data_IF_429950437433
#
_entry.id   IF_429950437433
#
_cell.length_a   1.000
_cell.length_b   1.000
_cell.length_c   1.000
_cell.angle_alpha   90.00
_cell.angle_beta   90.00
_cell.angle_gamma   90.00
#
_symmetry.space_group_name_H-M   'P 1'
#
loop_
_entity.id
_entity.type
_entity.pdbx_description
1 polymer ?
#
# COMPACT_ATOMS: atom_id res chain seq x y z
N UNK A 1 28.72 -5.19 -0.70
CA UNK A 1 27.18 -5.54 -0.25
C UNK A 1 26.37 -6.71 -0.69
N UNK A 2 25.98 -7.54 1.04
CA UNK A 2 25.39 -8.46 1.22
C UNK A 2 24.23 -8.33 0.25
N UNK A 3 23.45 -9.71 -0.18
CA UNK A 3 22.16 -9.95 -1.22
C UNK A 3 21.17 -9.40 -0.44
N UNK A 4 20.32 -8.51 -1.40
CA UNK A 4 18.84 -8.15 -0.40
C UNK A 4 17.94 -8.92 -0.91
N UNK A 5 17.28 -10.16 -0.23
CA UNK A 5 16.33 -10.90 -0.95
C UNK A 5 14.99 -10.55 -0.58
N UNK A 6 14.97 -9.63 0.72
CA UNK A 6 13.55 -9.21 1.12
C UNK A 6 13.25 -7.68 0.56
N UNK A 7 11.87 -7.00 0.56
CA UNK A 7 11.29 -6.04 0.65
C UNK A 7 10.21 -5.50 1.38
N UNK A 8 10.26 -4.32 2.32
CA UNK A 8 9.31 -3.99 2.98
C UNK A 8 8.60 -3.00 2.29
N UNK A 9 7.02 -3.31 2.50
CA UNK A 9 6.30 -1.90 1.52
C UNK A 9 5.52 -1.43 3.27
N UNK A 10 5.64 0.17 2.68
CA UNK A 10 5.31 1.32 3.57
C UNK A 10 4.57 2.06 3.09
N UNK A 11 3.59 2.73 3.39
CA UNK A 11 2.70 3.76 3.11
C UNK A 11 3.44 4.70 3.29
N UNK A 12 2.56 5.81 2.49
CA UNK A 12 2.73 7.20 2.92
C UNK A 12 1.80 7.93 3.96
N UNK A 13 2.26 8.43 4.75
CA UNK A 13 3.46 9.71 4.84
C UNK A 13 4.99 9.11 5.07
N UNK A 14 5.25 8.25 5.59
CA UNK A 14 5.69 7.01 6.74
C UNK A 14 7.26 7.00 5.51
N UNK A 15 7.07 6.58 4.14
CA UNK A 15 7.86 6.08 3.08
C UNK A 15 8.48 7.24 3.00
N UNK A 16 7.90 8.23 2.84
CA UNK A 16 8.52 9.51 2.35
C UNK A 16 9.75 10.06 3.38
N UNK A 17 9.25 9.98 4.52
CA UNK A 17 10.01 10.23 5.61
C UNK A 17 11.35 9.91 5.97
N UNK A 18 11.14 8.47 5.93
CA UNK A 18 12.24 7.70 6.00
C UNK A 18 13.64 7.84 4.79
N UNK A 19 12.63 8.00 3.72
CA UNK A 19 13.69 8.48 2.51
C UNK A 19 14.52 9.73 2.48
N UNK A 20 13.46 10.85 3.12
CA UNK A 20 13.91 12.18 3.28
C UNK A 20 14.85 12.36 4.65
N UNK A 21 15.36 11.12 5.23
CA UNK A 21 15.83 11.44 6.37
C UNK A 21 15.01 11.95 8.05
N UNK A 22 14.02 11.83 7.53
CA UNK A 22 13.05 12.77 8.95
C UNK A 22 13.07 11.57 9.84
N UNK A 23 12.90 10.37 9.39
CA UNK A 23 12.96 9.48 10.38
C UNK A 23 13.22 7.93 9.95
N UNK A 24 13.52 7.60 11.56
CA UNK A 24 14.22 6.24 11.18
C UNK A 24 13.67 4.99 11.96
N UNK A 25 12.42 5.10 12.93
CA UNK A 25 11.86 4.03 13.37
C UNK A 25 10.62 3.23 12.07
N UNK A 26 10.75 2.46 11.77
CA UNK A 26 9.41 1.94 11.12
C UNK A 26 8.27 1.63 12.30
N UNK A 27 7.38 1.51 12.54
CA UNK A 27 6.23 1.07 13.75
C UNK A 27 5.78 -0.09 13.30
N UNK A 28 5.86 -0.88 13.70
CA UNK A 28 4.79 -2.41 13.64
C UNK A 28 4.26 -2.74 14.90
N UNK A 29 3.64 -3.51 14.65
CA UNK A 29 2.42 -4.56 15.75
C UNK A 29 3.71 -5.61 15.94
N UNK A 30 4.46 -6.16 15.82
CA UNK A 30 4.84 -7.55 16.29
C UNK A 30 6.76 -7.09 16.29
N UNK A 31 7.38 -7.84 16.92
CA UNK A 31 8.58 -7.66 16.31
C UNK A 31 9.04 -8.30 15.21
N UNK A 32 10.38 -8.42 15.28
CA UNK A 32 11.21 -9.53 14.07
C UNK A 32 12.28 -9.66 14.61
N UNK A 33 12.56 -10.99 14.04
CA UNK A 33 13.88 -11.26 14.42
C UNK A 33 14.70 -11.42 13.10
N UNK A 34 14.49 -10.82 11.87
CA UNK A 34 15.08 -10.21 10.67
C UNK A 34 16.29 -9.49 10.90
N UNK A 35 17.34 -9.46 11.06
CA UNK A 35 18.50 -7.99 10.46
C UNK A 35 19.16 -8.07 9.55
N UNK A 36 19.59 -6.82 9.01
CA UNK A 36 20.09 -6.88 7.78
C UNK A 36 19.93 -5.72 6.79
N UNK A 37 20.21 -6.19 5.58
CA UNK A 37 19.51 -5.20 4.51
C UNK A 37 18.30 -5.42 3.63
N UNK A 38 17.45 -4.52 3.17
CA UNK A 38 16.30 -4.78 2.77
C UNK A 38 16.13 -4.14 1.79
N UNK A 39 15.01 -4.02 0.57
CA UNK A 39 14.48 -3.08 0.24
C UNK A 39 12.85 -2.46 0.79
N UNK A 40 12.91 -1.41 0.52
CA UNK A 40 11.98 -0.25 0.73
C UNK A 40 11.13 -0.02 -0.95
N UNK A 41 9.90 -0.24 -0.42
CA UNK A 41 8.35 -0.29 -1.23
C UNK A 41 7.63 0.48 -1.06
N UNK A 42 7.06 1.43 -1.71
CA UNK A 42 6.25 2.74 -1.70
C UNK A 42 4.95 1.34 -1.86
N UNK A 43 3.96 1.84 -0.86
CA UNK A 43 2.73 1.20 -1.35
C UNK A 43 2.06 1.59 -2.45
N UNK A 44 1.60 0.57 -3.36
CA UNK A 44 1.30 0.45 -4.58
C UNK A 44 2.41 0.87 -6.13
N UNK A 45 3.42 1.00 -5.80
CA UNK A 45 4.42 1.77 -6.93
C UNK A 45 4.53 0.61 -7.62
N UNK A 46 4.57 -0.41 -7.30
CA UNK A 46 5.38 -2.13 -7.37
C UNK A 46 6.69 -2.16 -7.65
N UNK A 47 7.67 -1.04 -7.48
CA UNK A 47 8.62 -1.12 -6.97
C UNK A 47 10.08 -0.62 -6.09
N UNK A 48 11.20 -1.27 -5.79
CA UNK A 48 11.82 -0.84 -4.48
C UNK A 48 12.65 0.69 -5.06
N UNK A 49 12.36 1.39 -3.89
CA UNK A 49 12.12 2.66 -4.38
C UNK A 49 13.91 3.20 -3.76
N UNK A 50 14.22 2.52 -2.54
CA UNK A 50 15.50 2.64 -1.55
C UNK A 50 15.51 1.54 -0.56
N UNK A 51 16.74 0.92 -0.61
CA UNK A 51 17.20 0.03 0.72
C UNK A 51 17.53 0.74 2.00
N UNK A 52 17.52 0.02 3.26
CA UNK A 52 17.86 0.33 4.19
C UNK A 52 17.96 -0.92 4.86
N UNK A 53 19.09 -0.90 6.33
CA UNK A 53 19.52 -1.83 7.52
C UNK A 53 18.24 -1.64 8.48
N UNK A 54 18.18 -2.95 8.57
CA UNK A 54 17.43 -2.81 10.11
C UNK A 54 17.87 -3.66 10.95
N UNK A 55 18.75 -2.79 12.17
CA UNK A 55 19.98 -2.45 13.15
C UNK A 55 19.13 -3.08 14.08
N UNK A 56 17.99 -3.02 14.34
CA UNK A 56 17.46 -3.15 15.66
C UNK A 56 16.31 -3.35 15.64
N UNK A 57 15.13 -3.68 17.19
CA UNK A 57 13.89 -4.43 17.16
C UNK A 57 13.00 -3.40 18.90
N UNK A 58 12.92 -2.67 19.01
CA UNK A 58 12.70 -2.18 20.25
C UNK A 58 11.53 -3.46 20.96
N UNK A 59 11.97 -3.37 22.41
CA UNK A 59 10.55 -4.06 23.26
C UNK A 59 9.15 -3.08 23.08
N UNK A 60 8.40 -3.37 24.09
CA UNK A 60 7.00 -2.70 23.70
C UNK A 60 6.84 -1.12 24.15
N UNK A 61 6.33 -0.59 22.79
CA UNK A 61 6.10 0.93 23.14
C UNK A 61 5.23 1.76 24.04
N UNK A 62 5.01 1.70 25.20
CA UNK A 62 3.91 2.63 25.54
C UNK A 62 3.47 4.03 25.26
N UNK A 63 2.88 4.72 25.60
CA UNK A 63 2.40 6.26 24.84
C UNK A 63 3.66 6.83 25.59
N UNK A 64 3.75 6.66 26.57
CA UNK A 64 5.15 7.58 27.01
C UNK A 64 6.16 7.37 25.92
N UNK A 65 6.67 6.19 25.37
CA UNK A 65 7.45 6.10 24.69
C UNK A 65 7.37 6.47 23.38
N UNK A 66 6.17 6.14 22.59
CA UNK A 66 6.20 6.96 21.56
C UNK A 66 5.73 8.28 21.67
N UNK A 67 5.66 9.18 21.98
CA UNK A 67 6.12 10.49 22.94
C UNK A 67 7.15 10.59 23.19
N UNK A 68 7.90 10.49 23.42
CA UNK A 68 9.14 10.68 23.43
C UNK A 68 10.12 10.51 22.70
N UNK A 69 9.75 9.70 22.03
CA UNK A 69 10.56 9.00 20.70
C UNK A 69 10.15 9.60 19.12
N UNK A 70 9.00 10.41 19.31
CA UNK A 70 8.15 11.02 18.34
C UNK A 70 9.40 11.36 17.00
N UNK A 71 10.55 12.20 17.80
CA UNK A 71 11.08 12.42 15.99
C UNK A 71 11.68 11.35 15.53
N UNK A 72 11.97 9.75 15.64
CA UNK A 72 12.49 8.68 15.54
C UNK A 72 11.58 8.52 14.58
N UNK A 73 10.07 8.34 14.77
CA UNK A 73 8.57 8.02 14.19
C UNK A 73 8.00 8.63 13.58
N UNK A 74 7.35 10.03 14.33
CA UNK A 74 6.66 11.24 13.25
C UNK A 74 4.94 10.93 13.55
N UNK A 75 5.01 9.46 14.39
CA UNK A 75 3.56 9.53 14.83
C UNK A 75 2.80 10.21 15.46
N UNK A 76 1.83 11.11 15.55
CA UNK A 76 1.05 11.63 16.13
C UNK A 76 0.34 11.19 17.39
N UNK A 77 0.01 12.00 18.56
CA UNK A 77 -0.37 11.58 19.37
C UNK A 77 -2.13 10.90 19.30
N UNK A 78 -2.48 12.22 18.44
CA UNK A 78 -4.10 11.90 18.12
C UNK A 78 -4.04 10.13 17.09
N UNK A 79 -3.20 10.02 16.59
CA UNK A 79 -3.17 8.41 16.14
C UNK A 79 -2.71 7.46 17.04
N UNK A 80 -1.33 7.42 17.80
CA UNK A 80 -1.58 6.53 18.44
C UNK A 80 -2.01 6.22 19.91
N UNK A 81 -3.11 6.77 20.39
CA UNK A 81 -3.91 6.76 21.83
C UNK A 81 -5.43 6.77 21.09
N UNK A 82 -5.68 6.37 19.56
CA UNK A 82 -6.76 6.18 18.95
C UNK A 82 -7.18 4.58 19.48
N UNK A 83 -8.35 4.33 19.81
CA UNK A 83 -8.41 3.03 19.95
C UNK A 83 -8.75 2.05 18.85
N UNK A 84 -7.76 0.50 19.34
CA UNK A 84 -7.31 0.22 18.69
C UNK A 84 -5.98 -0.16 17.65
N UNK A 85 -4.91 1.07 18.62
CA UNK A 85 -3.89 1.46 17.66
C UNK A 85 -2.90 0.09 18.28
N UNK A 86 -2.42 -0.52 17.51
CA UNK A 86 -1.72 -1.88 17.60
C UNK A 86 -0.11 -1.56 17.01
N UNK A 87 0.26 -0.34 16.93
CA UNK A 87 1.68 -0.58 16.34
C UNK A 87 2.70 0.06 17.34
N UNK A 88 3.24 -1.10 18.05
CA UNK A 88 3.51 -0.83 19.19
C UNK A 88 5.62 -1.46 19.60
N UNK A 89 6.13 -1.39 18.13
CA UNK A 89 7.36 -1.85 18.44
C UNK A 89 7.77 -0.94 17.31
N UNK A 90 8.88 -0.77 17.85
CA UNK A 90 10.18 0.18 16.27
C UNK A 90 10.70 -0.40 15.78
N UNK A 91 10.77 -0.96 14.55
CA UNK A 91 11.37 -1.61 13.63
C UNK A 91 12.92 -0.57 13.37
N UNK A 92 13.86 -0.44 14.04
CA UNK A 92 15.24 0.53 14.19
C UNK A 92 16.46 0.33 12.88
N UNK A 93 15.80 1.25 11.92
CA UNK A 93 16.50 1.58 10.70
C UNK A 93 17.44 2.50 10.41
N UNK A 94 18.83 1.91 9.62
CA UNK A 94 20.05 2.78 9.53
C UNK A 94 20.46 2.45 8.34
N UNK A 95 21.15 2.94 7.54
CA UNK A 95 21.28 3.03 6.57
C UNK A 95 20.49 3.12 4.98
N UNK A 96 19.82 4.49 5.30
CA UNK A 96 18.66 4.63 4.39
C UNK A 96 19.40 5.09 2.90
N UNK A 97 19.08 4.68 1.92
CA UNK A 97 19.47 5.13 0.82
C UNK A 97 18.32 4.38 -0.02
N UNK A 98 18.08 6.06 -0.96
CA UNK A 98 17.42 6.11 -2.14
C UNK A 98 18.24 5.54 -3.25
N UNK A 99 17.19 4.83 -3.96
CA UNK A 99 17.97 4.30 -4.98
C UNK A 99 17.75 5.22 -6.08
N UNK A 100 18.70 5.55 -7.37
CA UNK A 100 19.35 6.20 -8.47
C UNK A 100 18.05 5.86 -9.26
N UNK A 101 17.43 4.88 -9.31
CA UNK A 101 16.75 4.13 -10.32
C UNK A 101 16.22 2.86 -9.90
N UNK A 102 14.82 3.13 -9.67
CA UNK A 102 13.19 2.50 -8.59
C UNK A 102 13.96 1.09 -9.41
N UNK A 103 13.54 -0.08 -8.70
CA UNK A 103 14.02 -1.42 -9.29
C UNK A 103 12.51 -2.05 -9.40
N UNK A 104 11.49 -2.43 -10.33
CA UNK A 104 10.46 -3.07 -10.71
C UNK A 104 10.57 -4.40 -9.64
N UNK A 105 9.80 -4.59 -9.08
CA UNK A 105 9.48 -6.54 -8.99
C UNK A 105 8.40 -7.08 -9.24
N UNK A 106 8.40 -8.28 -9.14
CA UNK A 106 7.40 -9.01 -9.20
C UNK A 106 6.62 -9.89 -8.06
N UNK A 107 5.73 -9.36 -8.19
CA UNK A 107 5.14 -9.90 -6.67
C UNK A 107 4.19 -11.09 -6.60
N UNK A 108 4.72 -12.05 -6.21
CA UNK A 108 4.04 -13.46 -5.86
C UNK A 108 3.08 -13.01 -4.60
N UNK A 109 1.85 -13.45 -5.48
CA UNK A 109 -0.11 -12.80 -4.73
C UNK A 109 0.36 -13.46 -3.27
N UNK A 110 0.27 -12.56 -2.09
CA UNK A 110 0.24 -13.29 -0.92
C UNK A 110 1.38 -12.00 -0.05
N UNK A 111 2.26 -11.89 -0.11
CA UNK A 111 3.17 -11.14 0.43
C UNK A 111 2.59 -9.76 1.46
N UNK A 112 2.42 -10.06 2.48
CA UNK A 112 1.02 -9.16 3.56
C UNK A 112 2.34 -7.88 3.93
N UNK A 113 3.42 -8.24 4.25
CA UNK A 113 4.40 -7.52 5.20
C UNK A 113 5.99 -7.04 4.38
N UNK A 114 6.08 -8.64 4.76
CA UNK A 114 7.97 -8.40 3.94
C UNK A 114 7.63 -9.41 2.34
N UNK A 115 7.73 -8.72 1.28
CA UNK A 115 8.33 -9.65 -0.21
C UNK A 115 9.71 -9.96 -0.31
N UNK A 116 9.76 -10.82 -0.83
CA UNK A 116 10.53 -12.17 -1.05
C UNK A 116 10.69 -11.35 -2.39
N UNK A 117 12.09 -10.63 -3.02
CA UNK A 117 12.05 -10.23 -4.34
C UNK A 117 12.90 -11.73 -4.79
N UNK A 118 12.08 -11.22 -6.78
CA UNK A 118 12.65 -12.08 -7.43
C UNK A 118 13.94 -12.20 -7.60
N UNK A 119 15.07 -13.43 -7.98
CA UNK A 119 16.39 -13.38 -8.38
C UNK A 119 16.99 -12.10 -9.36
N UNK A 120 15.62 -11.52 -10.49
CA UNK A 120 16.16 -10.32 -10.99
C UNK A 120 16.24 -9.26 -10.74
N UNK A 121 15.09 -9.02 -9.75
CA UNK A 121 15.23 -7.66 -8.76
C UNK A 121 16.39 -7.51 -7.60
N UNK A 122 16.57 -8.60 -7.29
CA UNK A 122 18.16 -8.68 -6.33
C UNK A 122 19.32 -8.13 -7.20
N UNK A 123 19.26 -8.98 -8.62
CA UNK A 123 20.61 -8.76 -9.54
C UNK A 123 20.58 -7.38 -9.56
N UNK A 124 20.13 -6.17 -10.11
CA UNK A 124 18.88 -5.03 -10.39
C UNK A 124 19.43 -3.96 -9.23
N UNK A 125 19.34 -4.54 -7.85
CA UNK A 125 19.33 -4.19 -6.44
C UNK A 125 20.84 -3.99 -6.91
N UNK A 126 21.69 -5.00 -6.50
CA UNK A 126 23.13 -5.91 -6.41
C UNK A 126 23.52 -4.08 -7.05
N UNK A 127 23.35 -4.15 -9.06
CA UNK A 127 24.09 -3.11 -9.49
C UNK A 127 23.47 -2.16 -9.19
N UNK A 128 22.22 -1.39 -8.85
CA UNK A 128 21.93 -0.08 -8.53
C UNK A 128 22.56 0.33 -7.01
N UNK A 129 22.88 -0.69 -6.40
CA UNK A 129 24.01 -0.83 -4.89
C UNK A 129 25.37 -0.13 -5.08
N UNK A 130 25.93 -0.68 -6.25
CA UNK A 130 27.38 -0.95 -7.27
C UNK A 130 27.13 0.86 -7.06
N UNK A 131 26.68 1.26 -8.23
CA UNK A 131 26.39 2.53 -8.56
C UNK A 131 26.07 3.93 -7.65
N UNK A 132 25.52 3.11 -6.59
CA UNK A 132 25.68 4.35 -5.14
C UNK A 132 26.78 4.11 -4.13
N UNK A 133 27.60 3.18 -4.24
CA UNK A 133 28.86 2.93 -3.51
C UNK A 133 29.80 4.05 -4.55
N UNK A 134 30.05 3.66 -5.94
CA UNK A 134 30.73 4.35 -6.69
C UNK A 134 30.70 5.48 -6.97
N UNK A 135 29.23 6.20 -6.50
CA UNK A 135 29.26 7.72 -6.84
C UNK A 135 29.61 8.38 -5.40
N UNK A 136 29.64 7.88 -4.41
CA UNK A 136 30.27 7.96 -2.87
C UNK A 136 31.38 8.18 -3.09
N UNK A 137 32.42 7.07 -3.64
CA UNK A 137 33.56 6.76 -3.65
C UNK A 137 34.70 8.46 -4.56
N UNK A 138 33.18 8.50 -5.28
CA UNK A 138 33.72 9.67 -6.35
C UNK A 138 33.09 11.12 -5.34
N UNK A 139 32.60 11.10 -5.07
CA UNK A 139 31.88 12.33 -4.21
C UNK A 139 32.46 12.50 -2.80
N UNK A 140 34.00 12.22 -2.38
CA UNK A 140 34.56 12.91 -1.36
C UNK A 140 35.02 14.71 -2.02
N UNK A 141 34.19 15.45 -2.15
CA UNK A 141 34.18 16.71 -1.96
C UNK A 141 33.12 17.56 -1.70
N UNK A 142 32.70 17.77 -0.07
CA UNK A 142 31.88 18.38 0.54
C UNK A 142 30.55 18.66 0.28
N UNK A 143 29.65 19.48 0.95
CA UNK A 143 28.00 19.10 0.97
C UNK A 143 27.68 20.48 0.37
N UNK A 144 26.87 20.66 -0.96
CA UNK A 144 26.52 21.77 -1.82
C UNK A 144 25.29 22.56 -1.02
N UNK A 145 24.99 23.28 -0.36
CA UNK A 145 23.65 23.62 0.24
C UNK A 145 22.63 23.93 -0.76
N UNK A 146 21.26 23.18 -0.85
CA UNK A 146 20.55 23.76 -1.70
C UNK A 146 19.62 25.11 -1.54
N UNK A 147 19.66 25.99 -2.27
CA UNK A 147 19.50 27.51 -1.95
C UNK A 147 18.27 27.53 -1.87
N UNK A 148 17.47 28.42 -1.08
CA UNK A 148 16.44 29.26 -0.84
C UNK A 148 16.69 30.21 -2.28
N UNK A 149 15.00 29.83 -3.22
CA UNK A 149 15.16 30.92 -3.89
C UNK A 149 13.70 32.17 -3.83
N UNK A 150 13.82 33.16 -3.12
CA UNK A 150 12.51 33.92 -3.33
C UNK A 150 12.96 34.80 -4.11
N UNK A 151 11.72 35.10 -4.33
CA UNK A 151 11.11 36.31 -4.96
C UNK A 151 11.97 37.25 -6.07
N UNK A 152 11.85 38.55 -7.01
CA UNK A 152 11.40 39.28 -7.23
C UNK A 152 11.57 39.52 -8.71
N UNK A 153 10.05 39.74 -9.47
CA UNK A 153 9.92 41.41 -10.22
C UNK A 153 8.70 41.40 -10.88
N UNK A 154 8.30 42.26 -10.47
CA UNK A 154 7.10 43.34 -10.55
C UNK A 154 6.17 44.03 -11.65
N UNK A 155 5.32 44.19 -11.46
CA UNK A 155 4.55 45.06 -11.93
C UNK A 155 3.86 45.45 -13.07
N UNK A 156 2.61 45.86 -13.36
CA UNK A 156 1.90 46.26 -14.48
C UNK A 156 0.65 45.50 -14.93
N UNK A 157 -0.56 45.87 -15.14
CA UNK A 157 -1.28 47.09 -15.18
C UNK A 157 -2.54 46.13 -15.18
N UNK A 158 -3.64 47.08 -14.31
CA UNK A 158 -5.06 46.99 -14.15
C UNK A 158 -6.02 47.31 -15.05
N UNK A 159 -6.92 46.06 -15.46
CA UNK A 159 -8.61 47.12 -15.80
C UNK A 159 -9.74 45.93 -16.24
N UNK A 160 -10.58 46.35 -15.09
CA UNK A 160 -11.91 46.25 -15.11
C UNK A 160 -12.29 44.68 -15.94
N UNK A 161 -13.13 44.12 -14.93
CA UNK A 161 -14.78 44.25 -15.05
C UNK A 161 -15.42 43.12 -14.39
N UNK A 162 -16.58 44.17 -13.26
CA UNK A 162 -17.61 43.46 -13.20
C UNK A 162 -17.73 42.26 -12.22
N UNK A 163 -18.05 42.51 -10.84
CA UNK A 163 -18.92 41.94 -9.91
C UNK A 163 -20.50 40.68 -10.64
N UNK A 164 -20.38 39.24 -10.42
CA UNK A 164 -21.69 38.79 -10.53
C UNK A 164 -21.20 38.12 -9.11
N UNK A 165 -22.58 38.35 -8.10
CA UNK A 165 -22.41 37.21 -7.14
C UNK A 165 -23.06 35.89 -7.84
N UNK A 166 -22.28 35.06 -7.40
CA UNK A 166 -23.04 33.50 -7.31
C UNK A 166 -22.76 32.88 -5.74
N UNK A 167 -23.59 32.56 -5.19
CA UNK A 167 -23.76 31.53 -4.37
C UNK A 167 -22.94 30.57 -4.58
N UNK A 168 -22.49 29.12 -4.09
CA UNK A 168 -22.40 27.46 -4.44
C UNK A 168 -24.06 27.07 -4.79
N UNK A 169 -24.14 27.13 -5.91
CA UNK A 169 -25.36 25.99 -6.40
C UNK A 169 -24.37 24.67 -6.12
N UNK A 170 -24.96 23.85 -5.33
CA UNK A 170 -24.96 22.32 -4.62
C UNK A 170 -24.33 21.46 -6.24
N UNK A 171 -24.01 20.65 -6.66
CA UNK A 171 -23.49 20.06 -7.38
C UNK A 171 -24.35 18.43 -7.18
N UNK A 172 -25.13 18.28 -8.00
CA UNK A 172 -25.74 16.98 -7.69
C UNK A 172 -24.88 15.86 -7.99
N UNK A 173 -25.17 15.18 -6.47
CA UNK A 173 -24.64 13.38 -7.00
C UNK A 173 -24.83 12.86 -7.85
N UNK A 174 -23.42 12.96 -8.74
CA UNK A 174 -23.34 11.99 -9.64
C UNK A 174 -24.05 10.89 -9.98
N UNK A 175 -24.89 10.46 -10.78
CA UNK A 175 -25.59 9.37 -11.15
C UNK A 175 -25.09 8.17 -10.60
N UNK A 176 -25.75 6.92 -9.73
CA UNK A 176 -24.95 5.70 -9.32
C UNK A 176 -25.34 4.91 -10.22
N UNK A 177 -24.61 4.16 -11.11
CA UNK A 177 -24.68 3.45 -11.99
C UNK A 177 -25.63 2.24 -11.96
N UNK A 178 -26.48 1.96 -12.15
CA UNK A 178 -27.34 0.65 -12.10
C UNK A 178 -26.25 -0.40 -12.71
N UNK A 179 -26.41 -1.05 -11.44
CA UNK A 179 -25.50 -2.26 -12.26
C UNK A 179 -25.79 -2.83 -13.75
N UNK A 180 -25.16 -3.22 -14.81
CA UNK A 180 -25.24 -3.86 -16.47
C UNK A 180 -26.74 -4.98 -16.05
N UNK A 181 -27.61 -4.79 -16.83
CA UNK A 181 -28.85 -5.31 -17.12
C UNK A 181 -28.82 -7.16 -16.62
N UNK A 182 -26.81 -7.70 -17.74
CA UNK A 182 -26.73 -8.79 -17.62
C UNK A 182 -26.61 -9.49 -16.48
N UNK A 183 -26.24 -8.92 -15.21
CA UNK A 183 -25.99 -9.03 -14.09
C UNK A 183 -27.51 -9.60 -13.06
N UNK A 184 -28.42 -9.41 -13.08
CA UNK A 184 -29.66 -8.90 -12.35
C UNK A 184 -30.01 -10.53 -12.11
N UNK A 185 -29.82 -11.96 -13.03
CA UNK A 185 -30.25 -12.77 -12.58
C UNK A 185 -28.99 -14.04 -12.48
N UNK A 186 -27.73 -13.22 -12.76
CA UNK A 186 -26.61 -14.15 -12.78
C UNK A 186 -25.83 -14.53 -11.68
N UNK A 187 -24.76 -15.04 -11.82
CA UNK A 187 -23.99 -15.40 -10.68
C UNK A 187 -22.30 -15.21 -11.44
N UNK A 188 -21.63 -14.32 -10.84
CA UNK A 188 -20.17 -13.97 -11.02
C UNK A 188 -19.01 -15.39 -11.42
N UNK A 189 -18.46 -15.67 -12.50
CA UNK A 189 -17.99 -16.62 -12.69
C UNK A 189 -16.23 -16.10 -12.84
N UNK A 190 -15.23 -16.96 -12.40
CA UNK A 190 -14.10 -15.94 -12.47
C UNK A 190 -13.46 -17.06 -13.56
N UNK A 191 -12.16 -17.08 -13.85
CA UNK A 191 -11.11 -17.41 -15.06
C UNK A 191 -10.48 -18.86 -14.97
N UNK A 192 -10.55 -19.39 -13.51
CA UNK A 192 -10.64 -20.74 -12.96
C UNK A 192 -11.90 -22.07 -13.08
N UNK A 193 -13.11 -21.09 -13.52
CA UNK A 193 -14.04 -21.79 -13.44
C UNK A 193 -14.95 -21.55 -12.12
N UNK A 194 -14.58 -21.18 -11.24
CA UNK A 194 -15.07 -20.96 -9.73
C UNK A 194 -16.36 -20.10 -10.16
N UNK A 195 -17.50 -20.40 -9.43
CA UNK A 195 -18.78 -19.32 -10.13
C UNK A 195 -19.17 -18.83 -8.28
N UNK A 196 -19.27 -17.95 -7.67
CA UNK A 196 -20.30 -17.43 -6.66
C UNK A 196 -20.91 -18.01 -6.10
N UNK A 197 -21.51 -18.80 -5.49
CA UNK A 197 -22.46 -19.69 -5.46
C UNK A 197 -22.58 -20.18 -3.36
N UNK A 198 -23.79 -20.45 -3.39
CA UNK A 198 -23.76 -20.96 -1.50
C UNK A 198 -22.38 -21.72 -1.16
N UNK A 199 -22.04 -22.15 -1.83
CA UNK A 199 -20.62 -22.93 -1.91
C UNK A 199 -19.49 -22.32 -1.35
N UNK A 200 -19.47 -21.24 -1.72
CA UNK A 200 -18.26 -20.48 -1.40
C UNK A 200 -18.25 -20.04 -0.10
N UNK A 201 -19.07 -20.39 0.93
CA UNK A 201 -19.15 -19.89 2.14
C UNK A 201 -18.28 -20.49 2.56
N UNK A 202 -17.30 -19.92 3.83
CA UNK A 202 -16.29 -20.28 4.21
C UNK A 202 -16.30 -20.89 5.70
N UNK A 203 -15.73 -21.99 6.69
CA UNK A 203 -16.15 -22.80 7.45
C UNK A 203 -16.36 -21.71 8.77
N UNK A 204 -16.17 -20.75 8.79
CA UNK A 204 -16.71 -19.88 10.24
C UNK A 204 -18.28 -18.82 9.48
N UNK A 205 -18.67 -19.90 8.32
CA UNK A 205 -20.27 -19.28 8.10
C UNK A 205 -20.29 -17.86 7.18
N UNK A 206 -19.58 -17.16 6.62
CA UNK A 206 -19.53 -16.02 6.00
C UNK A 206 -18.86 -16.09 4.68
N UNK A 207 -19.46 -15.24 3.44
CA UNK A 207 -19.22 -15.40 2.48
C UNK A 207 -18.01 -13.45 2.60
N UNK A 208 -16.88 -13.63 1.62
CA UNK A 208 -15.77 -12.49 2.19
C UNK A 208 -15.97 -12.40 0.58
N UNK A 209 -16.44 -11.11 -0.09
CA UNK A 209 -16.23 -10.11 -1.09
C UNK A 209 -15.91 -9.09 -0.93
N UNK A 210 -15.46 -8.10 -2.35
CA UNK A 210 -14.10 -7.29 -2.35
C UNK A 210 -13.21 -7.20 -2.60
N UNK A 211 -12.27 -6.01 -2.80
CA UNK A 211 -11.18 -6.04 -3.46
C UNK A 211 -10.34 -6.59 -2.30
N UNK A 212 -9.10 -7.06 -2.51
CA UNK A 212 -7.73 -7.54 -1.52
C UNK A 212 -7.90 -6.10 -1.00
N UNK A 213 -7.71 -6.33 0.33
CA UNK A 213 -7.92 -5.32 1.61
C UNK A 213 -8.71 -4.49 1.92
N UNK A 214 -9.64 -4.74 0.80
CA UNK A 214 -10.90 -3.62 1.43
C UNK A 214 -12.50 -5.03 1.37
N UNK A 215 -11.56 -6.56 1.74
CA UNK A 215 -13.01 -7.44 1.82
C UNK A 215 -13.98 -7.29 2.67
N UNK A 216 -15.26 -7.30 2.35
CA UNK A 216 -16.50 -6.88 3.36
C UNK A 216 -16.68 -8.41 3.70
N UNK A 217 -17.63 -8.79 4.72
CA UNK A 217 -17.88 -10.12 5.27
C UNK A 217 -19.64 -10.04 5.04
N UNK A 218 -20.07 -11.32 4.49
CA UNK A 218 -21.76 -10.85 4.96
C UNK A 218 -21.74 -12.56 5.28
N UNK A 219 -23.09 -12.61 6.08
CA UNK A 219 -23.53 -13.72 6.23
C UNK A 219 -24.57 -14.19 5.26
N UNK A 220 -25.19 -13.90 5.05
CA UNK A 220 -26.32 -13.63 3.49
C UNK A 220 -25.62 -13.89 2.68
N UNK A 221 -26.14 -15.01 1.45
CA UNK A 221 -26.14 -15.00 0.25
C UNK A 221 -26.07 -13.72 -0.69
N UNK A 222 -27.67 -13.71 -0.68
CA UNK A 222 -27.99 -12.70 -1.36
C UNK A 222 -27.42 -10.89 -1.26
N UNK A 223 -26.98 -10.57 0.10
CA UNK A 223 -26.64 -9.94 0.39
C UNK A 223 -24.75 -9.65 0.05
N UNK A 224 -24.21 -10.81 -0.30
CA UNK A 224 -23.22 -10.37 -0.57
C UNK A 224 -23.15 -10.21 -2.14
N UNK A 225 -24.28 -10.80 -2.88
CA UNK A 225 -24.53 -11.41 -4.42
C UNK A 225 -24.59 -9.82 -4.98
N UNK A 226 -25.64 -9.04 -4.03
CA UNK A 226 -26.15 -7.97 -4.41
C UNK A 226 -24.71 -7.14 -4.41
N UNK A 227 -23.74 -7.40 -3.20
CA UNK A 227 -22.40 -6.28 -3.29
C UNK A 227 -21.75 -6.35 -3.94
N UNK A 228 -21.73 -7.87 -4.35
CA UNK A 228 -20.89 -8.09 -5.87
C UNK A 228 -21.01 -7.40 -6.99
N UNK A 229 -22.55 -7.25 -7.28
CA UNK A 229 -23.01 -6.87 -8.73
C UNK A 229 -22.98 -5.58 -8.99
N UNK A 230 -22.91 -4.87 -7.88
CA UNK A 230 -22.44 -3.25 -7.54
C UNK A 230 -21.23 -2.90 -7.43
N UNK A 231 -20.47 -3.93 -7.53
CA UNK A 231 -18.62 -3.50 -7.83
C UNK A 231 -18.51 -3.28 -9.43
N UNK A 232 -17.42 -2.76 -9.64
CA UNK A 232 -17.15 -2.67 -10.94
C UNK A 232 -16.31 -4.07 -11.92
N UNK A 233 -15.60 -4.87 -10.91
CA UNK A 233 -15.26 -6.07 -11.24
C UNK A 233 -15.60 -6.73 -9.83
N UNK A 234 -16.70 -7.83 -9.64
CA UNK A 234 -16.77 -8.92 -8.45
C UNK A 234 -15.36 -9.80 -8.33
N UNK A 235 -15.64 -9.31 -6.97
CA UNK A 235 -14.06 -9.99 -6.62
C UNK A 235 -14.71 -10.94 -5.36
N UNK A 236 -14.02 -12.30 -5.15
CA UNK A 236 -14.80 -12.75 -3.83
C UNK A 236 -14.06 -14.22 -3.44
N UNK A 237 -13.74 -14.42 -1.94
CA UNK A 237 -12.72 -15.54 -2.20
C UNK A 237 -13.30 -17.01 -2.15
N UNK A 238 -12.76 -17.79 -2.31
CA UNK A 238 -12.96 -19.33 -3.09
C UNK A 238 -12.00 -20.13 -2.57
N UNK A 239 -11.71 -21.37 -2.42
CA UNK A 239 -11.08 -22.53 -2.05
C UNK A 239 -10.58 -23.06 -2.93
N UNK A 240 -9.38 -22.64 -3.75
CA UNK A 240 -8.77 -23.20 -4.46
C UNK A 240 -8.08 -24.86 -4.45
N UNK A 241 -7.75 -25.54 -5.49
CA UNK A 241 -7.90 -26.44 -5.94
C UNK A 241 -6.93 -27.25 -4.91
N UNK A 242 -5.61 -26.36 -3.88
CA UNK A 242 -5.07 -27.03 -2.91
C UNK A 242 -5.99 -27.01 -1.65
N UNK A 243 -7.11 -26.29 -1.45
CA UNK A 243 -8.30 -25.80 -0.58
C UNK A 243 -7.51 -24.51 0.12
N UNK A 244 -6.45 -23.88 -0.40
CA UNK A 244 -5.88 -22.44 -0.12
C UNK A 244 -7.32 -21.62 -0.19
N UNK A 245 -7.77 -20.92 0.91
CA UNK A 245 -8.48 -19.35 0.43
C UNK A 245 -8.44 -18.26 -0.54
N UNK A 246 -8.52 -17.77 -1.43
CA UNK A 246 -8.32 -16.83 -2.80
C UNK A 246 -8.93 -15.94 -3.60
N UNK A 247 -8.64 -14.80 -3.46
CA UNK A 247 -9.54 -13.60 -4.37
C UNK A 247 -9.58 -13.78 -5.73
N UNK A 248 -10.32 -14.30 -6.47
CA UNK A 248 -10.60 -14.07 -7.56
C UNK A 248 -11.68 -13.17 -8.25
N UNK A 249 -11.32 -12.75 -9.53
CA UNK A 249 -12.05 -11.66 -10.24
C UNK A 249 -12.82 -12.40 -11.06
N UNK A 250 -14.53 -11.79 -11.00
CA UNK A 250 -15.14 -12.79 -12.15
C UNK A 250 -14.66 -12.05 -13.89
N UNK A 251 -14.80 -12.96 -14.77
CA UNK A 251 -14.41 -12.96 -16.20
C UNK A 251 -16.07 -12.96 -16.79
N UNK A 252 -16.95 -13.32 -15.94
CA UNK A 252 -18.51 -13.60 -16.61
C UNK A 252 -19.25 -13.97 -15.98
N UNK A 253 -20.22 -13.75 -15.78
CA UNK A 253 -21.50 -13.53 -15.21
C UNK A 253 -22.81 -14.95 -15.89
N UNK A 254 -22.79 -16.15 -15.51
CA UNK A 254 -23.78 -17.09 -15.70
C UNK A 254 -24.95 -17.16 -15.13
N UNK A 255 -26.25 -17.68 -15.62
CA UNK A 255 -27.44 -18.04 -14.83
C UNK A 255 -27.49 -19.09 -14.76
N UNK A 256 -27.65 -19.26 -13.46
CA UNK A 256 -28.43 -20.66 -13.02
C UNK A 256 -28.80 -21.85 -13.63
N UNK A 257 -28.38 -22.52 -13.83
CA UNK A 257 -29.22 -23.49 -14.56
C UNK A 257 -30.40 -24.03 -14.08
N UNK A 258 -31.95 -23.55 -15.15
CA UNK A 258 -32.99 -23.93 -14.08
C UNK A 258 -33.12 -25.60 -14.16
N UNK A 259 -33.18 -26.02 -13.07
CA UNK A 259 -33.37 -27.85 -13.49
C UNK A 259 -34.67 -28.15 -12.75
#
# INVERSE_FOLDING_TARGET
MPTISKALIIDEPWISYLLQGKKSWELRSRQTQYRGWFGLIRKGSGEVVGIARLADVSDYLDDHALETSFDKHRVGADTYTAPGYKWRYAWKLEDIRILPEPVAYQHKSGAVTWVTLNPEAQILLKLGCGKLEANWELGDATPQKHQEVSAGYLLGDRHQNNRVKNTPELAEPAPELEPPAARRDALPVARDGSIFSPSVRNGRGHYTVGNKGDERHFLDFMEALEFLRKMPTAKWRRPNAAGNWGIVSAVDWVKPESN
#
